data_IF_009355306749
#
_entry.id   IF_009355306749
#
_cell.length_a   1.000
_cell.length_b   1.000
_cell.length_c   1.000
_cell.angle_alpha   90.00
_cell.angle_beta   90.00
_cell.angle_gamma   90.00
#
_symmetry.space_group_name_H-M   'P 1'
#
loop_
_entity.id
_entity.type
_entity.pdbx_description
1 polymer ?
#
# COMPACT_ATOMS: atom_id res chain seq x y z
N UNK A 1 -31.80 -16.31 -7.69
CA UNK A 1 -31.19 -15.86 -7.01
C UNK A 1 -29.75 -15.36 -7.40
N UNK A 2 -29.76 -13.52 -7.32
CA UNK A 2 -28.36 -13.24 -7.20
C UNK A 2 -27.73 -13.99 -5.88
N UNK A 3 -26.25 -14.41 -6.10
CA UNK A 3 -25.11 -14.29 -5.27
C UNK A 3 -23.95 -14.01 -5.00
N UNK A 4 -23.71 -13.29 -4.47
CA UNK A 4 -22.48 -12.56 -4.38
C UNK A 4 -21.41 -13.98 -3.97
N UNK A 5 -20.20 -13.87 -3.59
CA UNK A 5 -19.15 -14.01 -3.32
C UNK A 5 -18.55 -12.84 -3.28
N UNK A 6 -18.04 -12.46 -2.07
CA UNK A 6 -16.70 -11.79 -1.94
C UNK A 6 -16.27 -12.06 -0.40
N UNK A 7 -14.37 -11.55 -0.81
CA UNK A 7 -13.70 -11.18 0.33
C UNK A 7 -13.43 -9.69 0.37
N UNK A 8 -13.78 -9.28 2.01
CA UNK A 8 -13.60 -8.03 2.93
C UNK A 8 -12.31 -8.13 3.46
N UNK A 9 -11.55 -7.39 3.26
CA UNK A 9 -10.48 -6.81 3.97
C UNK A 9 -9.87 -5.15 4.44
N UNK A 10 -9.07 -4.94 5.71
CA UNK A 10 -8.99 -4.00 5.84
C UNK A 10 -7.96 -3.66 6.56
N UNK A 11 -6.64 -2.60 7.05
CA UNK A 11 -5.92 -2.49 7.64
C UNK A 11 -4.64 -3.23 7.40
N UNK A 12 -4.24 -2.75 6.14
CA UNK A 12 -3.14 -3.90 6.07
C UNK A 12 -1.82 -3.22 6.22
N UNK A 13 -1.90 -2.02 6.38
CA UNK A 13 -0.78 -1.19 7.40
C UNK A 13 1.29 -1.71 6.31
N UNK A 14 0.47 -1.62 4.97
CA UNK A 14 2.10 -2.17 4.08
C UNK A 14 2.25 -3.56 3.87
N UNK A 15 1.30 -4.44 4.65
CA UNK A 15 1.47 -5.77 4.72
C UNK A 15 1.11 -6.20 3.38
N UNK A 16 2.47 -6.29 2.45
CA UNK A 16 2.47 -7.05 1.00
C UNK A 16 2.49 -8.30 1.26
N UNK A 17 2.53 -9.12 2.07
CA UNK A 17 2.19 -10.40 2.39
C UNK A 17 0.89 -10.68 2.17
N UNK A 18 -0.08 -10.13 3.12
CA UNK A 18 -1.23 -10.04 3.24
C UNK A 18 -2.31 -9.20 1.94
N UNK A 19 -1.45 -8.33 1.51
CA UNK A 19 -2.10 -8.24 0.11
C UNK A 19 -2.13 -9.76 -1.26
N UNK A 20 -0.94 -10.32 -1.18
CA UNK A 20 -0.89 -11.23 -2.12
C UNK A 20 -1.65 -12.18 -1.35
N UNK A 21 -1.75 -12.71 -0.56
CA UNK A 21 -2.72 -13.55 0.04
C UNK A 21 -4.65 -13.51 -0.23
N UNK A 22 -4.75 -12.09 -0.06
CA UNK A 22 -5.59 -11.24 -0.51
C UNK A 22 -6.30 -11.57 -1.66
N UNK A 23 -5.11 -10.83 -3.15
CA UNK A 23 -5.48 -11.13 -4.24
C UNK A 23 -5.40 -12.85 -4.43
N UNK A 24 -4.65 -13.40 -4.04
CA UNK A 24 -5.05 -14.86 -4.30
C UNK A 24 -6.58 -15.47 -4.13
N UNK A 25 -7.48 -15.26 -2.67
CA UNK A 25 -8.31 -15.52 -2.35
C UNK A 25 -9.61 -15.58 -3.48
N UNK A 26 -9.66 -14.62 -4.56
CA UNK A 26 -10.07 -14.62 -5.77
C UNK A 26 -10.39 -15.96 -6.43
N UNK A 27 -9.56 -16.43 -6.56
CA UNK A 27 -9.06 -17.49 -7.70
C UNK A 27 -9.70 -18.79 -6.30
N UNK A 28 -9.30 -18.97 -5.34
CA UNK A 28 -9.05 -19.94 -4.20
C UNK A 28 -10.85 -20.48 -4.16
N UNK A 29 -11.10 -19.10 -3.73
CA UNK A 29 -12.56 -19.14 -3.13
C UNK A 29 -13.63 -18.81 -4.48
N UNK A 30 -13.23 -18.88 -5.55
CA UNK A 30 -13.79 -18.31 -7.00
C UNK A 30 -15.19 -17.19 -6.86
N UNK A 31 -14.53 -15.97 -6.14
CA UNK A 31 -15.08 -14.75 -5.69
C UNK A 31 -15.42 -13.81 -6.93
N UNK A 32 -16.59 -12.79 -6.63
CA UNK A 32 -16.98 -11.99 -7.97
C UNK A 32 -16.63 -11.02 -7.44
N UNK A 33 -16.14 -10.38 -6.28
CA UNK A 33 -15.23 -9.23 -5.98
C UNK A 33 -14.27 -9.29 -4.80
N UNK A 34 -13.60 -8.61 -5.12
CA UNK A 34 -12.62 -8.25 -3.16
C UNK A 34 -12.42 -6.88 -3.23
N UNK A 35 -12.73 -6.13 -1.99
CA UNK A 35 -13.17 -5.24 -0.99
C UNK A 35 -11.75 -4.91 -0.27
N UNK A 36 -11.65 -4.12 -0.70
CA UNK A 36 -10.30 -3.07 0.70
C UNK A 36 -10.16 -2.41 0.93
N UNK A 37 -11.05 -1.93 2.03
CA UNK A 37 -11.35 -0.65 2.26
C UNK A 37 -10.55 -0.30 3.57
N UNK A 38 -9.79 0.29 3.79
CA UNK A 38 -9.00 1.13 4.97
C UNK A 38 -7.25 0.75 5.25
N UNK A 39 -6.42 1.56 5.45
CA UNK A 39 -5.34 1.74 6.18
C UNK A 39 -4.55 0.78 5.68
N UNK A 40 -4.03 0.95 4.19
CA UNK A 40 -3.24 0.38 3.72
C UNK A 40 -2.02 0.38 3.36
N UNK A 41 -1.40 1.65 3.98
CA UNK A 41 -0.09 1.81 3.30
C UNK A 41 1.24 1.88 4.80
N UNK A 42 1.98 1.34 5.03
CA UNK A 42 3.15 1.13 5.67
C UNK A 42 3.52 2.66 5.94
N UNK A 43 3.74 2.96 8.12
CA UNK A 43 4.17 3.81 8.18
C UNK A 43 5.98 3.99 8.74
N UNK A 44 6.49 3.43 7.92
CA UNK A 44 7.96 2.92 8.59
C UNK A 44 8.40 2.98 7.63
N UNK A 45 9.54 4.43 6.83
CA UNK A 45 10.57 4.02 5.81
C UNK A 45 11.58 3.27 6.49
N UNK A 46 12.69 2.31 6.09
CA UNK A 46 13.57 2.19 6.19
C UNK A 46 14.74 2.63 5.14
N UNK A 47 15.93 3.17 5.84
CA UNK A 47 16.45 3.71 4.30
C UNK A 47 17.80 2.80 4.51
N UNK A 48 18.29 2.65 3.03
CA UNK A 48 19.18 2.09 2.34
C UNK A 48 20.38 3.29 1.71
N UNK A 49 21.42 3.32 2.73
CA UNK A 49 22.52 4.53 2.60
C UNK A 49 23.60 4.04 1.55
N UNK A 50 23.33 4.97 0.98
CA UNK A 50 24.68 4.59 0.38
C UNK A 50 26.13 4.75 0.84
N UNK A 51 27.37 4.21 0.85
CA UNK A 51 28.81 4.52 1.48
C UNK A 51 29.53 4.59 0.47
N UNK A 52 30.63 5.21 0.75
CA UNK A 52 31.89 5.73 -0.07
C UNK A 52 32.57 4.84 -0.70
N UNK A 53 32.97 3.45 -0.15
CA UNK A 53 32.96 1.79 -0.80
C UNK A 53 31.92 1.13 -2.01
N UNK A 54 30.94 1.90 -2.76
CA UNK A 54 30.02 1.78 -3.55
C UNK A 54 29.18 0.82 -3.19
N UNK A 55 29.21 0.53 -1.72
CA UNK A 55 28.12 -0.51 -1.31
C UNK A 55 26.79 0.04 -0.58
N UNK A 56 25.90 -0.37 0.48
CA UNK A 56 24.55 0.42 1.19
C UNK A 56 24.76 -0.14 2.34
N UNK A 57 24.06 0.91 3.21
CA UNK A 57 24.07 0.22 5.11
C UNK A 57 22.49 0.23 5.04
N UNK A 58 21.79 -0.50 5.78
CA UNK A 58 20.58 -0.43 6.26
C UNK A 58 20.20 -1.10 7.59
N UNK A 59 19.38 -0.90 8.30
CA UNK A 59 19.09 -1.56 9.30
C UNK A 59 17.37 -2.03 9.43
N UNK A 60 17.47 -3.00 9.33
CA UNK A 60 16.06 -4.12 9.44
C UNK A 60 16.19 -4.91 10.43
N UNK A 61 14.56 -4.58 11.29
CA UNK A 61 14.62 -5.08 12.53
C UNK A 61 15.69 -6.06 13.72
N UNK A 62 16.44 -4.54 13.95
CA UNK A 62 17.43 -5.37 15.01
C UNK A 62 18.79 -5.58 14.52
N UNK A 63 18.94 -5.63 13.41
CA UNK A 63 20.13 -5.95 11.90
C UNK A 63 20.48 -5.09 11.23
N UNK A 64 21.98 -5.07 11.55
CA UNK A 64 22.88 -4.32 10.12
C UNK A 64 22.92 -5.10 9.11
N UNK A 65 23.00 -4.21 8.15
CA UNK A 65 23.21 -4.93 6.25
C UNK A 65 24.08 -4.24 5.44
N UNK A 66 25.21 -4.83 5.64
CA UNK A 66 25.79 -4.20 4.00
C UNK A 66 25.23 -5.10 3.30
N UNK A 67 25.28 -3.97 2.04
CA UNK A 67 24.72 -4.49 0.80
C UNK A 67 25.28 -4.21 -0.31
N UNK A 68 25.64 -4.72 -1.41
CA UNK A 68 26.06 -4.72 -2.84
C UNK A 68 24.69 -4.21 -3.52
N UNK A 69 24.72 -3.36 -5.16
CA UNK A 69 23.85 -3.03 -5.65
C UNK A 69 22.97 -3.81 -5.95
N UNK A 70 23.65 -5.15 -6.29
CA UNK A 70 22.96 -6.66 -6.81
C UNK A 70 22.12 -7.25 -5.73
N UNK A 71 22.41 -7.03 -4.53
CA UNK A 71 21.52 -7.37 -3.38
C UNK A 71 20.52 -6.39 -3.13
N UNK A 72 20.27 -5.69 -3.19
CA UNK A 72 19.16 -4.08 -3.40
C UNK A 72 17.98 -4.71 -3.70
N UNK A 73 17.70 -5.56 -4.71
CA UNK A 73 16.16 -5.76 -5.04
C UNK A 73 15.30 -6.93 -4.28
N UNK A 74 16.42 -7.97 -3.76
CA UNK A 74 16.08 -8.80 -2.57
C UNK A 74 15.89 -8.04 -1.35
N UNK A 75 16.95 -7.01 -1.06
CA UNK A 75 16.61 -6.77 0.47
C UNK A 75 15.62 -5.70 0.13
N UNK A 76 15.46 -4.83 -0.58
CA UNK A 76 13.98 -4.04 -0.56
C UNK A 76 12.52 -5.04 -0.81
N UNK A 77 12.51 -5.85 -1.42
CA UNK A 77 11.48 -7.19 -1.13
C UNK A 77 11.15 -7.73 0.04
N UNK A 78 12.58 -7.65 0.72
CA UNK A 78 12.41 -7.84 2.43
C UNK A 78 12.07 -6.85 3.04
N UNK A 79 12.16 -6.01 3.38
CA UNK A 79 11.83 -4.78 3.53
C UNK A 79 10.32 -4.74 3.36
N UNK A 80 9.58 -4.55 2.30
CA UNK A 80 7.81 -4.93 1.78
C UNK A 80 7.62 -6.14 3.07
N UNK A 81 8.30 -7.12 2.39
CA UNK A 81 7.48 -8.38 3.25
C UNK A 81 7.52 -8.33 4.96
N UNK A 82 7.93 -6.88 5.19
CA UNK A 82 8.12 -6.51 6.89
C UNK A 82 6.83 -5.18 7.15
N UNK A 83 6.25 -5.21 5.65
CA UNK A 83 5.32 -3.95 5.85
C UNK A 83 6.11 -2.53 5.57
N UNK A 84 7.26 -2.30 5.86
CA UNK A 84 8.02 -1.27 5.57
C UNK A 84 7.93 -0.32 4.10
N UNK A 85 8.53 0.87 4.11
CA UNK A 85 8.75 1.28 2.85
C UNK A 85 10.32 1.29 2.57
N UNK A 86 11.08 0.43 1.50
CA UNK A 86 12.34 0.67 1.04
C UNK A 86 12.86 2.29 0.64
N UNK A 87 13.74 2.58 1.09
CA UNK A 87 14.53 4.03 0.25
C UNK A 87 15.76 3.80 0.23
N UNK A 88 16.01 3.91 -1.12
CA UNK A 88 17.54 4.01 -1.51
C UNK A 88 17.97 5.40 -1.18
N UNK A 89 18.59 6.05 -0.53
CA UNK A 89 18.95 7.60 -0.50
C UNK A 89 20.82 7.36 -0.13
N UNK A 90 21.33 8.93 0.22
CA UNK A 90 22.51 9.06 0.25
C UNK A 90 22.45 9.56 1.98
N UNK A 91 23.85 9.61 2.55
CA UNK A 91 23.88 10.09 3.69
C UNK A 91 23.47 11.68 4.04
N UNK A 92 23.92 12.18 2.97
CA UNK A 92 23.27 13.91 2.86
C UNK A 92 21.86 14.36 2.72
N UNK A 93 20.85 13.49 1.94
CA UNK A 93 19.47 13.02 1.91
C UNK A 93 18.90 12.36 3.41
N UNK A 94 19.57 11.48 3.70
CA UNK A 94 19.13 10.81 4.99
C UNK A 94 19.11 11.78 6.49
N UNK A 95 20.17 12.71 6.21
CA UNK A 95 20.07 14.00 7.39
C UNK A 95 19.18 15.36 7.25
N UNK A 96 18.91 15.19 5.75
CA UNK A 96 17.96 15.83 5.27
C UNK A 96 17.02 15.59 6.08
N UNK A 97 16.38 14.16 6.05
CA UNK A 97 14.99 13.68 6.21
C UNK A 97 15.09 13.56 7.63
N UNK A 98 16.16 13.35 8.42
CA UNK A 98 15.76 13.52 9.75
C UNK A 98 16.20 14.97 10.22
N UNK A 99 16.07 16.09 9.66
CA UNK A 99 15.81 17.44 10.23
C UNK A 99 14.67 18.16 9.36
N UNK A 100 14.48 17.82 8.30
CA UNK A 100 13.53 18.88 7.73
C UNK A 100 11.89 17.89 7.45
N UNK A 101 11.25 18.59 8.34
CA UNK A 101 9.63 17.63 8.47
C UNK A 101 9.02 17.87 7.25
N UNK A 102 8.90 18.57 6.26
CA UNK A 102 7.90 18.70 5.57
C UNK A 102 8.94 17.97 4.23
N UNK A 103 10.29 17.77 4.50
CA UNK A 103 10.85 17.38 3.28
C UNK A 103 10.12 15.73 3.25
N UNK A 104 10.47 15.04 4.75
CA UNK A 104 9.86 14.18 5.13
C UNK A 104 8.74 13.58 4.75
N UNK A 105 7.98 14.47 5.07
CA UNK A 105 6.53 14.25 4.93
C UNK A 105 6.03 13.80 3.26
N UNK A 106 6.67 14.82 2.68
CA UNK A 106 6.51 14.92 0.93
C UNK A 106 6.86 13.29 1.00
N UNK A 107 8.43 12.82 1.06
CA UNK A 107 8.84 12.07 0.80
C UNK A 107 8.14 10.56 1.29
N UNK A 108 7.28 10.81 2.19
CA UNK A 108 6.24 9.56 2.76
C UNK A 108 5.16 9.58 1.69
N UNK A 109 4.59 10.66 1.53
CA UNK A 109 3.20 10.45 0.29
C UNK A 109 4.57 9.72 -0.99
N UNK A 110 4.81 10.37 -1.06
CA UNK A 110 5.62 9.84 -2.58
C UNK A 110 5.88 7.75 -2.52
N UNK A 111 6.36 7.55 -0.82
CA UNK A 111 6.60 6.13 -0.92
C UNK A 111 5.79 5.45 -0.53
N UNK A 112 4.36 5.88 -0.27
CA UNK A 112 3.22 5.43 -0.10
C UNK A 112 2.88 5.11 -1.42
N UNK A 113 2.71 6.43 -2.38
CA UNK A 113 1.89 6.32 -3.30
C UNK A 113 2.78 5.45 -4.69
N UNK A 114 4.17 5.06 -4.60
CA UNK A 114 5.14 4.56 -5.46
C UNK A 114 4.87 2.68 -4.67
N UNK A 115 4.21 2.37 -3.21
CA UNK A 115 3.86 1.12 -2.99
C UNK A 115 2.41 0.70 -3.35
N UNK A 116 1.32 1.74 -3.17
CA UNK A 116 0.35 1.50 -4.02
C UNK A 116 0.72 1.04 -5.19
N UNK A 117 1.05 1.74 -5.73
CA UNK A 117 1.21 1.59 -8.00
C UNK A 117 1.94 0.24 -7.95
N UNK A 118 2.94 -0.21 -7.11
CA UNK A 118 3.83 -1.70 -7.37
C UNK A 118 2.47 -2.64 -6.73
N UNK A 119 1.71 -2.30 -6.07
CA UNK A 119 0.41 -3.55 -5.55
C UNK A 119 -0.63 -2.90 -6.50
N UNK A 120 -0.91 -2.97 -6.96
CA UNK A 120 -1.72 -2.36 -8.22
C UNK A 120 -1.33 -3.45 -9.38
N UNK A 121 0.02 -3.44 -9.62
CA UNK A 121 0.91 -4.10 -10.51
C UNK A 121 0.87 -5.91 -10.27
N UNK A 122 0.37 -5.85 -8.89
CA UNK A 122 0.50 -7.73 -8.77
C UNK A 122 -1.38 -7.61 -8.97
N UNK A 123 -2.31 -7.56 -9.18
CA UNK A 123 -3.41 -7.32 -9.37
C UNK A 123 -3.63 -8.65 -11.01
N UNK A 124 -3.26 -8.28 -11.95
CA UNK A 124 -3.67 -9.03 -13.55
C UNK A 124 -3.22 -9.96 -13.42
N UNK A 125 -2.01 -10.51 -12.66
CA UNK A 125 -1.63 -11.82 -12.53
C UNK A 125 -2.35 -12.73 -11.35
N UNK A 126 -3.24 -12.19 -10.32
CA UNK A 126 -3.88 -12.80 -9.52
C UNK A 126 -5.19 -12.79 -9.68
N UNK A 127 -5.83 -11.63 -9.99
CA UNK A 127 -6.93 -11.70 -10.11
C UNK A 127 -8.00 -12.20 -11.41
N UNK A 128 -8.86 -12.93 -11.54
CA UNK A 128 -9.67 -13.30 -13.10
C UNK A 128 -9.78 -11.75 -13.28
N UNK A 129 -10.06 -12.03 -14.69
CA UNK A 129 -11.45 -10.29 -15.39
C UNK A 129 -12.33 -9.99 -14.84
N UNK A 130 -13.35 -11.52 -14.18
CA UNK A 130 -14.73 -11.44 -13.91
C UNK A 130 -14.76 -10.93 -12.20
N UNK A 131 -13.88 -10.80 -11.48
CA UNK A 131 -13.95 -10.96 -10.16
C UNK A 131 -13.19 -9.06 -10.15
N UNK A 132 -14.44 -8.60 -9.36
CA UNK A 132 -14.55 -6.78 -9.38
C UNK A 132 -13.44 -6.75 -8.49
N UNK A 133 -12.35 -5.11 -8.12
CA UNK A 133 -11.65 -5.25 -7.32
C UNK A 133 -11.62 -3.72 -6.84
N UNK A 134 -12.34 -3.47 -5.83
CA UNK A 134 -12.66 -2.22 -5.52
C UNK A 134 -11.62 -2.35 -3.72
N UNK A 135 -11.53 -0.76 -3.99
CA UNK A 135 -10.55 -0.10 -3.14
C UNK A 135 -11.04 0.98 -2.48
N UNK A 136 -10.93 1.46 -0.98
CA UNK A 136 -11.20 2.35 -0.53
C UNK A 136 -9.82 2.80 0.26
N UNK A 137 -9.36 3.74 0.45
CA UNK A 137 -8.46 4.49 1.32
C UNK A 137 -9.11 4.70 3.18
N UNK A 138 -8.34 4.29 3.93
CA UNK A 138 -8.81 4.50 5.07
C UNK A 138 -8.23 6.16 5.47
N UNK A 139 -8.44 6.53 6.83
CA UNK A 139 -8.78 7.92 7.20
C UNK A 139 -6.84 8.14 7.49
N UNK A 140 -5.97 7.08 7.20
CA UNK A 140 -4.61 7.41 7.72
C UNK A 140 -3.82 7.68 6.32
N UNK A 141 -4.81 6.92 5.12
CA UNK A 141 -3.98 7.30 4.10
C UNK A 141 -3.76 8.63 3.42
N UNK A 142 -3.38 8.82 3.12
CA UNK A 142 -2.73 10.16 1.95
C UNK A 142 -3.76 10.53 0.73
N UNK A 143 -4.76 11.63 0.43
CA UNK A 143 -5.00 11.97 -0.92
C UNK A 143 -4.73 11.63 -1.87
N UNK A 144 -3.13 11.72 -2.04
CA UNK A 144 -2.30 11.14 -3.13
C UNK A 144 -2.77 10.04 -3.76
N UNK A 145 -2.88 9.20 -2.39
CA UNK A 145 -3.48 7.71 -3.14
C UNK A 145 -4.60 7.44 -4.18
N UNK A 146 -5.44 8.47 -3.94
CA UNK A 146 -6.68 8.09 -4.43
C UNK A 146 -6.10 8.21 -6.29
N UNK A 147 -5.51 9.18 -6.07
CA UNK A 147 -5.47 9.43 -7.72
C UNK A 147 -4.26 8.26 -8.44
N UNK A 148 -3.62 7.43 -7.05
CA UNK A 148 -2.89 6.20 -7.99
C UNK A 148 -3.81 5.11 -8.33
N UNK A 149 -4.58 4.79 -7.39
CA UNK A 149 -6.08 4.10 -7.20
C UNK A 149 -6.88 4.20 -8.33
N UNK A 150 -7.52 5.64 -8.59
CA UNK A 150 -8.22 5.65 -9.98
C UNK A 150 -7.79 5.55 -10.90
N UNK A 151 -5.97 5.56 -11.40
CA UNK A 151 -5.29 5.40 -12.72
C UNK A 151 -5.85 3.94 -12.98
N UNK A 152 -5.85 2.78 -12.09
CA UNK A 152 -5.51 1.65 -12.65
C UNK A 152 -7.22 1.15 -13.17
N UNK A 153 -7.10 0.81 -14.26
CA UNK A 153 -8.38 0.46 -15.11
C UNK A 153 -9.30 -0.60 -14.23
N UNK A 154 -8.22 -1.87 -13.66
CA UNK A 154 -8.66 -2.93 -13.51
C UNK A 154 -9.53 -2.86 -11.62
N UNK A 155 -9.14 -1.43 -11.14
CA UNK A 155 -9.86 -0.68 -10.17
C UNK A 155 -10.98 -0.37 -9.54
N UNK A 156 -12.10 -0.89 -9.16
CA UNK A 156 -13.16 0.37 -9.02
C UNK A 156 -13.01 0.99 -7.58
N UNK A 157 -12.72 2.65 -7.57
CA UNK A 157 -12.44 3.65 -6.75
C UNK A 157 -13.90 3.46 -5.94
N UNK A 158 -13.86 2.71 -4.58
CA UNK A 158 -15.36 2.22 -4.09
C UNK A 158 -15.26 4.10 -3.26
N UNK A 159 -14.25 4.67 -2.62
CA UNK A 159 -14.49 5.78 -1.60
C UNK A 159 -15.91 6.47 -1.74
N UNK A 160 -16.60 6.91 -0.85
CA UNK A 160 -17.93 7.05 -0.85
C UNK A 160 -18.96 7.44 -2.08
N UNK A 161 -18.46 6.07 -2.69
CA UNK A 161 -19.96 5.55 -4.00
C UNK A 161 -20.29 4.11 -3.63
N UNK A 162 -21.54 3.99 -4.22
CA UNK A 162 -22.15 2.81 -4.09
C UNK A 162 -21.93 1.85 -5.02
N UNK A 163 -20.98 0.78 -5.13
CA UNK A 163 -20.74 0.04 -5.33
C UNK A 163 -21.82 -1.14 -5.78
N UNK A 164 -22.41 -1.55 -7.39
CA UNK A 164 -22.70 -2.90 -7.80
C UNK A 164 -22.21 -4.11 -7.82
N UNK A 165 -22.66 -4.86 -6.58
CA UNK A 165 -22.07 -5.86 -7.33
C UNK A 165 -22.56 -7.07 -8.22
N UNK A 166 -23.62 -7.26 -7.96
CA UNK A 166 -24.54 -8.43 -9.15
C UNK A 166 -26.12 -7.90 -9.87
N UNK A 167 -26.67 -6.22 -8.98
CA UNK A 167 -27.99 -5.85 -9.58
C UNK A 167 -29.13 -6.24 -8.16
N UNK A 168 -28.43 -7.32 -7.52
CA UNK A 168 -29.23 -6.93 -6.37
C UNK A 168 -28.89 -6.49 -4.64
N UNK A 169 -27.12 -6.75 -4.72
CA UNK A 169 -26.42 -6.72 -4.20
C UNK A 169 -25.92 -5.10 -4.27
N UNK A 170 -25.24 -4.44 -2.86
CA UNK A 170 -24.25 -3.23 -3.11
C UNK A 170 -23.20 -3.23 -2.09
N UNK A 171 -22.43 -2.25 -2.28
CA UNK A 171 -21.00 -2.26 -1.40
C UNK A 171 -20.81 -0.73 -1.50
N UNK A 172 -20.98 0.20 0.21
CA UNK A 172 -20.63 1.30 -0.12
C UNK A 172 -18.97 1.56 0.70
N UNK A 173 -18.04 1.89 0.32
CA UNK A 173 -16.98 2.57 1.03
C UNK A 173 -16.71 3.74 1.51
N UNK A 174 -16.23 3.97 2.72
CA UNK A 174 -16.16 5.71 3.43
C UNK A 174 -15.04 5.40 4.32
N UNK A 175 -13.71 6.15 4.11
CA UNK A 175 -12.59 6.20 4.76
C UNK A 175 -12.74 7.37 5.61
N UNK A 176 -13.16 8.07 5.78
CA UNK A 176 -13.54 9.39 7.02
C UNK A 176 -14.05 8.65 8.16
N UNK A 177 -13.47 9.46 9.26
CA UNK A 177 -13.94 9.27 10.40
C UNK A 177 -13.97 10.76 11.26
N UNK A 178 -14.31 10.25 13.03
CA UNK A 178 -14.14 11.51 13.23
C UNK A 178 -12.77 11.62 14.20
N UNK A 179 -12.93 13.09 14.91
CA UNK A 179 -11.82 13.57 15.03
C UNK A 179 -10.94 12.56 15.65
N UNK A 180 -9.40 12.39 15.44
CA UNK A 180 -8.63 11.52 16.03
C UNK A 180 -7.24 11.88 16.60
N UNK A 181 -6.61 11.54 17.58
CA UNK A 181 -5.48 11.90 18.15
C UNK A 181 -3.84 12.21 17.24
N UNK A 182 -4.29 11.52 15.82
CA UNK A 182 -3.25 11.46 14.77
C UNK A 182 -3.87 12.50 13.94
N UNK A 183 -4.26 13.68 13.84
CA UNK A 183 -4.57 14.81 12.54
C UNK A 183 -4.71 14.14 11.46
N UNK A 184 -5.59 12.51 11.27
CA UNK A 184 -5.52 12.15 10.25
C UNK A 184 -6.02 12.84 8.95
N UNK A 185 -5.52 12.52 7.80
CA UNK A 185 -5.82 12.91 6.41
C UNK A 185 -7.69 13.19 6.52
N UNK A 186 -7.95 11.85 6.52
CA UNK A 186 -9.79 11.99 6.62
C UNK A 186 -10.75 11.88 8.13
N UNK A 187 -10.57 13.32 8.56
CA UNK A 187 -11.96 13.42 9.14
C UNK A 187 -12.00 14.13 9.61
N UNK A 188 -13.45 14.84 10.15
CA UNK A 188 -15.06 15.06 10.22
C UNK A 188 -15.80 15.61 11.36
#
# INVERSE_FOLDING_TARGET
MAKTRFMFATDLHGSETVWRKFLNTAKIYDLDALVLSGDMTGKIMVPIIKREDGKYTSHLLGREYILSEEELPEYEKKVRMASYLPYRTTPEESAKIGNDEEYRENLFEKLECDIVEHWLTLIPSRVPDKCKVIMSPGNDDKFAIDEVIKKDPRITFGEEEVVDLDGEHEVLCFGWTNPTPFDSPREC
#
